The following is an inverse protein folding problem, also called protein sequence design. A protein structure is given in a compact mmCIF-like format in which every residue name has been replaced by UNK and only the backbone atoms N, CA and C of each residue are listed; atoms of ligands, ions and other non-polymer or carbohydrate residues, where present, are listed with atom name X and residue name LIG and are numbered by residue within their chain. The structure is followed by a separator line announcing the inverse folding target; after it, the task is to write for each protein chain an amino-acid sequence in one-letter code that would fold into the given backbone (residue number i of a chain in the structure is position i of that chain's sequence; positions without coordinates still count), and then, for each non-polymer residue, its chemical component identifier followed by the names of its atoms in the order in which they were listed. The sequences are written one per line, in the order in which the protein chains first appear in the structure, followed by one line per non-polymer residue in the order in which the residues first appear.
data_IF_635462863565
#
_entry.id   IF_635462863565
#
_cell.length_a   1.000
_cell.length_b   1.000
_cell.length_c   1.000
_cell.angle_alpha   90.00
_cell.angle_beta   90.00
_cell.angle_gamma   90.00
#
_symmetry.space_group_name_H-M   'P 1'
#
loop_
_entity.id
_entity.type
_entity.pdbx_description
1 polymer ?
#
# COMPACT_ATOMS: atom_id res chain seq x y z
N UNK A 1 69.45 0.69 -74.59
CA UNK A 1 68.88 1.61 -73.20
C UNK A 1 68.24 0.13 -72.21
N UNK A 2 69.28 -0.77 -71.48
CA UNK A 2 69.25 -1.45 -70.33
C UNK A 2 68.52 -1.11 -69.25
N UNK A 3 66.68 -0.83 -68.96
CA UNK A 3 65.98 -0.43 -67.31
C UNK A 3 66.15 -1.77 -66.79
N UNK A 4 67.16 -1.33 -65.88
CA UNK A 4 66.98 -2.61 -64.74
C UNK A 4 65.92 -2.14 -63.55
N UNK A 5 64.71 -3.45 -64.33
CA UNK A 5 64.01 -3.88 -63.17
C UNK A 5 64.72 -4.20 -62.15
N UNK A 6 64.99 -4.08 -60.63
CA UNK A 6 65.33 -4.21 -59.57
C UNK A 6 63.89 -4.61 -59.10
N UNK A 7 63.72 -5.76 -58.20
CA UNK A 7 63.04 -5.40 -56.92
C UNK A 7 62.57 -4.45 -55.78
N UNK A 8 61.21 -4.88 -56.34
CA UNK A 8 59.79 -4.15 -55.87
C UNK A 8 58.98 -5.88 -55.40
N UNK A 9 59.17 -6.46 -55.04
CA UNK A 9 58.71 -7.68 -54.58
C UNK A 9 58.25 -7.90 -53.69
N UNK A 10 58.83 -7.60 -52.69
CA UNK A 10 58.98 -8.03 -50.71
C UNK A 10 57.27 -7.00 -50.80
N UNK A 11 57.45 -6.02 -51.29
CA UNK A 11 56.58 -4.39 -50.65
C UNK A 11 54.98 -5.12 -50.93
N UNK A 12 54.99 -5.37 -52.41
CA UNK A 12 53.89 -5.43 -52.61
C UNK A 12 52.78 -6.97 -51.91
N UNK A 13 53.76 -8.05 -51.70
CA UNK A 13 53.46 -8.61 -50.77
C UNK A 13 52.95 -8.35 -49.60
N UNK A 14 53.43 -7.58 -48.67
CA UNK A 14 53.23 -6.97 -47.25
C UNK A 14 51.92 -6.49 -47.51
N UNK A 15 51.79 -5.20 -47.93
CA UNK A 15 50.32 -4.70 -48.52
C UNK A 15 48.77 -5.81 -48.82
N UNK A 16 49.76 -6.89 -49.77
CA UNK A 16 48.42 -7.55 -50.27
C UNK A 16 48.15 -7.99 -48.89
N UNK A 17 49.24 -8.41 -48.35
CA UNK A 17 48.47 -9.55 -46.61
C UNK A 17 47.75 -8.38 -45.78
N UNK A 18 47.92 -7.35 -45.78
CA UNK A 18 47.40 -6.29 -44.99
C UNK A 18 45.96 -6.22 -45.16
N UNK A 19 45.75 -6.11 -46.27
CA UNK A 19 44.84 -5.89 -47.19
C UNK A 19 43.54 -6.61 -47.07
N UNK A 20 44.36 -7.77 -47.19
CA UNK A 20 43.47 -9.41 -46.98
C UNK A 20 43.34 -9.83 -45.11
N UNK A 21 43.89 -8.74 -44.40
CA UNK A 21 43.65 -9.12 -42.91
C UNK A 21 42.61 -7.99 -42.74
N UNK A 22 42.58 -7.24 -43.06
CA UNK A 22 41.64 -5.91 -42.97
C UNK A 22 40.32 -6.44 -43.48
N UNK A 23 40.38 -6.82 -44.55
CA UNK A 23 39.29 -7.49 -45.34
C UNK A 23 38.43 -8.67 -44.57
N UNK A 24 39.31 -9.41 -44.20
CA UNK A 24 38.82 -10.59 -42.97
C UNK A 24 38.34 -9.79 -41.57
N UNK A 25 39.20 -8.50 -40.95
CA UNK A 25 38.13 -8.03 -39.53
C UNK A 25 37.45 -7.49 -39.72
N UNK A 26 37.33 -6.62 -40.99
CA UNK A 26 35.80 -6.24 -41.58
C UNK A 26 34.32 -7.60 -41.38
N UNK A 27 34.94 -8.54 -41.85
CA UNK A 27 34.03 -9.57 -42.34
C UNK A 27 33.55 -9.79 -41.27
N UNK A 28 34.40 -10.45 -40.25
CA UNK A 28 34.55 -11.24 -38.54
C UNK A 28 33.76 -10.01 -37.79
N UNK A 29 33.88 -8.26 -37.74
CA UNK A 29 33.15 -7.80 -37.25
C UNK A 29 31.31 -7.57 -37.45
N UNK A 30 30.97 -7.60 -38.77
CA UNK A 30 30.04 -7.67 -39.34
C UNK A 30 29.53 -8.93 -38.70
N UNK A 31 29.64 -10.21 -39.14
CA UNK A 31 29.16 -11.30 -38.50
C UNK A 31 28.74 -11.42 -36.96
N UNK A 32 29.61 -10.43 -36.54
CA UNK A 32 28.89 -10.04 -34.32
C UNK A 32 27.24 -9.07 -34.25
N UNK A 33 27.42 -8.34 -35.22
CA UNK A 33 26.84 -7.47 -35.31
C UNK A 33 25.67 -8.42 -35.69
N UNK A 34 25.78 -9.29 -37.07
CA UNK A 34 24.46 -10.20 -37.16
C UNK A 34 24.04 -10.95 -36.23
N UNK A 35 24.93 -11.98 -35.17
CA UNK A 35 24.41 -12.38 -34.19
C UNK A 35 23.66 -11.83 -32.70
N UNK A 36 24.11 -10.16 -32.55
CA UNK A 36 23.79 -9.34 -31.51
C UNK A 36 22.28 -9.09 -31.68
N UNK A 37 21.86 -8.88 -33.13
CA UNK A 37 20.78 -8.80 -33.43
C UNK A 37 19.68 -10.04 -33.71
N UNK A 38 20.23 -11.35 -34.21
CA UNK A 38 19.54 -12.35 -33.73
C UNK A 38 18.99 -12.62 -32.70
N UNK A 39 19.98 -12.43 -31.86
CA UNK A 39 19.48 -12.33 -29.96
C UNK A 39 18.52 -11.66 -29.86
N UNK A 40 18.54 -9.91 -29.95
CA UNK A 40 17.54 -9.54 -29.66
C UNK A 40 16.46 -9.47 -30.36
N UNK A 41 16.40 -9.91 -31.54
CA UNK A 41 15.06 -10.45 -31.95
C UNK A 41 14.31 -11.57 -31.62
N UNK A 42 15.46 -12.40 -31.06
CA UNK A 42 14.74 -13.59 -30.25
C UNK A 42 14.29 -13.57 -28.88
N UNK A 43 15.03 -12.51 -28.57
CA UNK A 43 14.63 -12.05 -26.73
C UNK A 43 13.26 -11.07 -27.06
N UNK A 44 13.06 -10.24 -28.22
CA UNK A 44 11.79 -10.01 -28.25
C UNK A 44 10.69 -10.48 -28.81
N UNK A 45 10.87 -11.69 -29.25
CA UNK A 45 9.94 -12.24 -30.12
C UNK A 45 9.83 -13.40 -28.84
N UNK A 46 10.30 -13.69 -27.43
CA UNK A 46 10.03 -14.30 -26.52
C UNK A 46 9.31 -13.83 -25.56
N UNK A 47 9.69 -12.44 -25.42
CA UNK A 47 9.15 -11.70 -24.36
C UNK A 47 7.71 -11.22 -25.22
N UNK A 48 7.45 -10.80 -26.34
CA UNK A 48 6.08 -10.98 -26.52
C UNK A 48 5.32 -12.47 -26.45
N UNK A 49 5.90 -13.16 -26.69
CA UNK A 49 5.20 -14.90 -26.26
C UNK A 49 4.71 -14.97 -25.02
N UNK A 50 5.97 -14.58 -23.77
CA UNK A 50 5.44 -14.87 -22.39
C UNK A 50 4.22 -13.65 -21.99
N UNK A 51 4.25 -12.74 -22.66
CA UNK A 51 3.38 -11.68 -22.44
C UNK A 51 2.19 -12.39 -23.12
N UNK A 52 1.87 -12.59 -24.06
CA UNK A 52 0.61 -13.40 -24.56
C UNK A 52 0.03 -14.45 -23.95
N UNK A 53 1.44 -15.37 -23.24
CA UNK A 53 0.41 -16.22 -22.47
C UNK A 53 0.47 -15.99 -21.00
N UNK A 54 0.73 -14.92 -20.46
CA UNK A 54 0.11 -14.28 -19.74
C UNK A 54 -0.99 -13.34 -19.34
N UNK A 55 -1.39 -12.43 -20.75
CA UNK A 55 -2.21 -12.28 -21.17
C UNK A 55 -3.52 -13.31 -21.16
N UNK A 56 -3.62 -14.53 -21.83
CA UNK A 56 -4.00 -15.28 -22.32
C UNK A 56 -4.80 -16.33 -21.01
N UNK A 57 -3.68 -16.11 -19.66
CA UNK A 57 -3.93 -17.15 -18.51
C UNK A 57 -4.79 -15.99 -17.69
N UNK A 58 -4.76 -14.97 -17.81
CA UNK A 58 -5.92 -13.40 -17.24
C UNK A 58 -6.99 -13.72 -18.10
N UNK A 59 -6.78 -13.38 -18.95
CA UNK A 59 -8.48 -13.72 -19.65
C UNK A 59 -9.29 -15.30 -18.99
N UNK A 60 -8.42 -16.11 -19.10
CA UNK A 60 -9.16 -17.41 -18.98
C UNK A 60 -9.63 -17.41 -17.51
N UNK A 61 -8.81 -16.73 -16.45
CA UNK A 61 -9.08 -16.62 -14.93
C UNK A 61 -10.36 -15.80 -15.27
N UNK A 62 -10.77 -14.64 -15.35
CA UNK A 62 -11.55 -13.81 -15.64
C UNK A 62 -13.08 -14.52 -16.67
N UNK A 63 -12.64 -15.51 -17.30
CA UNK A 63 -13.78 -15.38 -18.10
C UNK A 63 -14.60 -16.53 -16.60
N UNK A 64 -13.54 -17.44 -16.06
CA UNK A 64 -14.14 -18.76 -14.75
C UNK A 64 -15.20 -17.62 -13.98
N UNK A 65 -14.21 -16.51 -13.25
CA UNK A 65 -14.56 -16.29 -12.17
C UNK A 65 -16.14 -15.72 -12.59
N UNK A 66 -16.25 -15.37 -13.76
CA UNK A 66 -17.36 -14.80 -14.48
C UNK A 66 -19.13 -16.04 -14.54
N UNK A 67 -18.16 -17.14 -14.97
CA UNK A 67 -19.20 -18.25 -14.92
C UNK A 67 -19.52 -19.13 -13.81
N UNK A 68 -18.27 -18.90 -12.89
CA UNK A 68 -18.50 -20.32 -11.54
C UNK A 68 -18.93 -19.11 -10.26
N UNK A 69 -18.32 -17.89 -10.31
CA UNK A 69 -17.69 -17.16 -8.61
C UNK A 69 -16.36 -17.30 -8.59
N UNK A 70 -16.48 -16.82 -7.43
CA UNK A 70 -14.47 -17.11 -6.78
C UNK A 70 -14.93 -17.79 -5.60
N UNK A 71 -14.26 -18.83 -5.44
CA UNK A 71 -14.30 -19.87 -3.98
C UNK A 71 -12.22 -19.42 -3.84
N UNK A 72 -12.02 -18.90 -2.88
CA UNK A 72 -10.71 -19.12 -2.87
C UNK A 72 -9.75 -20.29 -2.35
N UNK A 73 -10.88 -20.91 -1.64
CA UNK A 73 -10.54 -22.34 -1.52
C UNK A 73 -10.52 -23.51 -2.33
N UNK A 74 -10.64 -23.49 -3.43
CA UNK A 74 -10.94 -24.77 -4.96
C UNK A 74 -10.78 -24.28 -5.77
N UNK A 75 -11.09 -22.63 -5.85
CA UNK A 75 -11.09 -21.78 -7.46
C UNK A 75 -9.82 -22.91 -8.29
N UNK A 76 -8.85 -23.01 -7.91
CA UNK A 76 -7.54 -23.69 -8.51
C UNK A 76 -8.20 -24.67 -8.82
N UNK A 77 -8.29 -25.85 -8.33
CA UNK A 77 -8.94 -27.50 -8.72
C UNK A 77 -9.84 -27.47 -9.58
N UNK A 78 -10.86 -26.18 -9.25
CA UNK A 78 -12.40 -26.51 -10.08
C UNK A 78 -11.98 -25.57 -11.45
N UNK A 79 -11.10 -24.68 -11.16
CA UNK A 79 -10.46 -24.13 -12.80
C UNK A 79 -8.82 -25.01 -13.73
N UNK A 80 -8.67 -26.29 -12.83
CA UNK A 80 -8.03 -26.85 -13.56
C UNK A 80 -6.59 -26.03 -13.91
N UNK A 81 -5.96 -25.16 -13.62
CA UNK A 81 -5.23 -24.23 -13.40
C UNK A 81 -4.36 -24.56 -12.71
N UNK A 82 -2.89 -24.85 -13.22
CA UNK A 82 -1.61 -24.56 -11.72
C UNK A 82 -1.29 -23.00 -11.11
N UNK A 83 -1.18 -23.67 -9.74
CA UNK A 83 -1.06 -22.37 -8.92
C UNK A 83 0.70 -22.21 -8.11
N UNK A 84 1.41 -22.82 -8.57
CA UNK A 84 3.07 -23.14 -8.58
C UNK A 84 4.09 -23.37 -9.23
N UNK A 85 3.75 -22.75 -10.78
CA UNK A 85 4.71 -23.09 -11.85
C UNK A 85 5.33 -24.79 -11.87
N UNK A 86 5.25 -25.48 -11.05
CA UNK A 86 5.55 -26.65 -11.24
C UNK A 86 4.87 -27.61 -12.43
N UNK A 87 3.51 -27.21 -13.11
CA UNK A 87 2.80 -27.54 -13.90
C UNK A 87 1.89 -26.82 -14.61
N UNK A 88 2.70 -25.83 -15.31
CA UNK A 88 1.73 -24.81 -15.96
C UNK A 88 0.78 -25.25 -16.88
N UNK A 89 -0.26 -24.08 -17.25
CA UNK A 89 -1.16 -24.61 -18.24
C UNK A 89 -0.73 -24.27 -19.53
N UNK A 90 -1.00 -24.78 -20.29
CA UNK A 90 -0.22 -24.77 -21.50
C UNK A 90 -1.30 -23.42 -22.35
N UNK A 91 -1.27 -23.11 -23.24
CA UNK A 91 -1.90 -21.96 -23.85
C UNK A 91 -2.14 -22.59 -24.98
N UNK A 92 -4.08 -22.61 -25.40
CA UNK A 92 -4.10 -23.08 -26.80
C UNK A 92 -3.32 -22.54 -27.79
N UNK A 93 -3.08 -23.61 -28.78
CA UNK A 93 -2.38 -23.58 -30.28
C UNK A 93 -0.77 -22.55 -29.99
N UNK A 94 -0.47 -22.46 -28.82
CA UNK A 94 0.73 -21.30 -28.85
C UNK A 94 1.95 -22.19 -28.28
N UNK A 95 2.91 -21.37 -28.14
CA UNK A 95 4.18 -22.03 -27.09
C UNK A 95 4.67 -21.48 -25.70
N UNK A 96 3.65 -20.90 -25.21
CA UNK A 96 3.49 -20.54 -24.45
C UNK A 96 2.74 -21.23 -23.27
N UNK A 97 2.74 -21.05 -21.36
CA UNK A 97 2.56 -21.65 -20.31
C UNK A 97 2.11 -20.66 -19.50
N UNK A 98 1.28 -21.03 -18.72
CA UNK A 98 0.78 -19.93 -17.76
C UNK A 98 0.31 -20.68 -16.05
N UNK A 99 0.36 -19.71 -15.23
CA UNK A 99 0.16 -20.00 -14.16
C UNK A 99 -0.45 -18.93 -13.28
N UNK A 100 -1.28 -19.63 -12.22
CA UNK A 100 -1.60 -18.10 -11.18
C UNK A 100 -1.12 -18.13 -9.89
N UNK A 101 -0.74 -17.57 -9.12
CA UNK A 101 -0.46 -17.26 -8.10
C UNK A 101 -1.35 -16.44 -7.06
N UNK A 102 -2.28 -16.84 -6.31
CA UNK A 102 -2.95 -16.09 -5.76
C UNK A 102 -2.23 -15.33 -4.17
N UNK A 103 -2.29 -14.25 -4.32
CA UNK A 103 -1.54 -13.21 -3.36
C UNK A 103 -2.27 -12.76 -2.35
N UNK A 104 -3.67 -12.35 -2.44
CA UNK A 104 -4.76 -11.97 -1.28
C UNK A 104 -6.15 -12.41 -2.01
N UNK A 105 -6.78 -12.87 -0.77
CA UNK A 105 -8.20 -12.56 -0.89
C UNK A 105 -8.57 -12.43 0.48
N UNK A 106 -9.61 -11.36 0.43
CA UNK A 106 -10.90 -10.58 0.76
C UNK A 106 -12.09 -10.67 0.29
N UNK A 107 -13.23 -10.57 1.36
CA UNK A 107 -14.21 -10.42 0.72
C UNK A 107 -15.04 -9.49 -0.17
N UNK A 108 -14.00 -8.32 -0.48
CA UNK A 108 -14.41 -7.25 -1.30
C UNK A 108 -13.00 -6.90 -2.39
N UNK A 109 -11.86 -8.01 -2.17
CA UNK A 109 -10.52 -8.02 -3.19
C UNK A 109 -10.10 -9.19 -3.63
N UNK A 110 -9.56 -9.90 -4.72
CA UNK A 110 -8.91 -10.43 -5.09
C UNK A 110 -7.53 -10.38 -5.52
N UNK A 111 -6.61 -10.17 -5.06
CA UNK A 111 -5.30 -10.39 -5.79
C UNK A 111 -4.64 -11.23 -6.40
N UNK A 112 -4.21 -11.24 -7.48
CA UNK A 112 -3.18 -12.36 -8.08
C UNK A 112 -2.63 -12.22 -8.97
N UNK A 113 -0.91 -13.11 -8.77
CA UNK A 113 -0.27 -12.41 -10.36
C UNK A 113 -0.57 -13.94 -11.25
N UNK A 114 -0.30 -13.40 -12.47
CA UNK A 114 -0.69 -14.58 -13.70
C UNK A 114 0.71 -14.41 -14.05
N UNK A 115 1.25 -15.50 -14.34
CA UNK A 115 2.80 -15.71 -14.96
C UNK A 115 2.30 -15.80 -16.50
N UNK A 116 3.45 -15.82 -17.50
CA UNK A 116 3.52 -15.81 -19.07
C UNK A 116 4.81 -16.46 -18.92
N UNK A 117 5.05 -17.60 -19.05
CA UNK A 117 6.65 -18.15 -19.53
C UNK A 117 6.64 -18.90 -21.13
N UNK A 118 7.69 -19.23 -21.72
CA UNK A 118 7.51 -19.70 -23.17
C UNK A 118 7.93 -21.30 -22.84
N UNK A 119 7.51 -22.35 -23.15
CA UNK A 119 7.95 -23.32 -22.76
C UNK A 119 8.38 -24.29 -24.05
N UNK A 120 10.31 -24.69 -24.23
CA UNK A 120 10.65 -25.24 -25.38
C UNK A 120 11.39 -26.97 -24.66
N UNK A 121 10.65 -27.79 -25.12
CA UNK A 121 10.71 -28.79 -24.71
C UNK A 121 9.71 -29.14 -23.75
N UNK A 122 10.19 -30.73 -23.00
CA UNK A 122 9.75 -30.67 -21.43
C UNK A 122 10.25 -30.06 -20.37
N UNK A 123 11.07 -28.94 -20.33
CA UNK A 123 11.49 -28.33 -19.49
C UNK A 123 11.16 -26.86 -19.31
N UNK A 124 10.49 -25.44 -18.41
CA UNK A 124 10.08 -24.42 -18.93
C UNK A 124 11.33 -24.35 -18.13
N UNK A 125 12.01 -23.63 -19.67
CA UNK A 125 13.32 -22.75 -19.40
C UNK A 125 12.95 -21.39 -19.52
N UNK A 126 13.34 -20.70 -18.36
CA UNK A 126 13.43 -19.41 -18.20
C UNK A 126 13.87 -18.46 -18.97
N UNK A 127 13.74 -18.55 -20.40
CA UNK A 127 14.06 -17.79 -21.55
C UNK A 127 13.21 -16.73 -21.17
N UNK A 128 12.29 -16.44 -21.29
CA UNK A 128 11.19 -15.19 -20.55
C UNK A 128 10.00 -15.30 -19.88
N UNK A 129 10.02 -14.55 -18.55
CA UNK A 129 9.26 -14.86 -17.93
C UNK A 129 8.43 -13.44 -17.61
N UNK A 130 6.52 -13.24 -17.72
CA UNK A 130 6.00 -12.22 -17.43
C UNK A 130 5.28 -12.29 -16.81
N UNK A 131 5.12 -11.68 -15.52
CA UNK A 131 3.95 -11.53 -14.39
C UNK A 131 3.22 -10.29 -14.91
N UNK A 132 1.91 -10.75 -14.93
CA UNK A 132 0.76 -9.70 -14.50
C UNK A 132 0.10 -9.77 -13.04
N UNK A 133 0.29 -8.42 -12.79
CA UNK A 133 -0.85 -8.66 -11.65
C UNK A 133 -2.31 -8.17 -11.92
N UNK A 134 -3.21 -8.94 -10.90
CA UNK A 134 -5.04 -8.50 -10.98
C UNK A 134 -5.62 -8.10 -9.98
N UNK A 135 -6.06 -7.25 -9.81
CA UNK A 135 -6.47 -6.93 -8.31
C UNK A 135 -8.64 -6.54 -9.08
N UNK A 136 -9.33 -7.67 -8.86
CA UNK A 136 -10.47 -7.16 -8.68
C UNK A 136 -10.69 -6.63 -7.77
N UNK A 137 -12.07 -6.22 -7.44
CA UNK A 137 -12.83 -5.38 -6.40
C UNK A 137 -14.16 -5.56 -6.71
N UNK A 138 -14.64 -6.07 -5.66
CA UNK A 138 -16.63 -5.90 -5.63
C UNK A 138 -17.08 -4.57 -5.46
N UNK A 139 -17.53 -3.80 -6.65
CA UNK A 139 -18.56 -2.83 -6.20
C UNK A 139 -20.02 -3.07 -5.55
N UNK A 140 -19.97 -2.53 -4.28
CA UNK A 140 -21.03 -2.97 -3.72
C UNK A 140 -22.57 -1.96 -3.87
N UNK A 141 -23.05 -2.77 -4.53
CA UNK A 141 -24.94 -1.89 -5.02
C UNK A 141 -25.29 -1.95 -3.90
N UNK A 142 -25.72 -0.36 -3.36
CA UNK A 142 -26.58 0.19 -2.68
C UNK A 142 -27.65 -0.53 -2.22
N UNK A 143 -28.41 -1.04 -1.54
CA UNK A 143 -29.85 -1.49 -1.21
C UNK A 143 -30.39 -2.90 -1.59
N UNK A 144 -29.13 -3.67 -1.64
CA UNK A 144 -29.65 -5.07 -1.25
C UNK A 144 -29.30 -5.64 -0.32
N UNK A 145 -29.72 -5.57 1.46
CA UNK A 145 -29.17 -6.76 2.19
C UNK A 145 -28.21 -7.90 1.86
N UNK A 146 -26.79 -8.03 2.46
CA UNK A 146 -26.41 -8.71 1.98
C UNK A 146 -27.39 -10.04 2.70
N UNK A 147 -27.70 -10.66 2.12
CA UNK A 147 -28.38 -12.32 2.76
C UNK A 147 -27.48 -13.32 3.38
N UNK A 148 -27.35 -12.91 4.58
CA UNK A 148 -27.06 -13.89 5.67
C UNK A 148 -26.17 -15.20 5.10
N UNK A 149 -24.97 -15.13 4.35
CA UNK A 149 -24.21 -16.37 3.99
C UNK A 149 -23.00 -15.85 4.38
N UNK A 150 -22.49 -16.84 5.54
CA UNK A 150 -21.18 -16.93 6.02
C UNK A 150 -19.63 -16.26 5.35
N UNK A 151 -19.69 -14.78 5.93
CA UNK A 151 -18.37 -14.11 6.11
C UNK A 151 -17.95 -14.90 6.73
N UNK A 152 -16.54 -15.17 6.18
CA UNK A 152 -15.63 -16.07 6.95
C UNK A 152 -14.98 -15.44 8.42
N UNK A 153 -15.83 -16.56 9.58
CA UNK A 153 -14.87 -16.19 10.67
C UNK A 153 -13.39 -16.60 10.87
N UNK A 154 -12.81 -15.41 10.05
CA UNK A 154 -11.63 -15.09 10.66
C UNK A 154 -11.66 -14.38 12.26
N UNK A 155 -10.60 -15.44 13.05
CA UNK A 155 -11.11 -15.21 14.14
C UNK A 155 -10.44 -13.77 14.50
N UNK A 156 -11.45 -13.36 15.31
CA UNK A 156 -10.95 -11.44 15.80
C UNK A 156 -9.72 -11.44 16.56
N UNK A 157 -8.46 -11.58 15.98
CA UNK A 157 -7.05 -10.96 16.14
C UNK A 157 -7.49 -9.43 15.73
N UNK A 158 -7.76 -8.59 16.79
CA UNK A 158 -7.82 -7.34 16.96
C UNK A 158 -6.25 -6.58 16.04
N UNK A 159 -6.35 -5.74 15.38
CA UNK A 159 -5.20 -4.94 14.76
C UNK A 159 -4.71 -5.09 13.92
N UNK A 160 -5.22 -4.39 12.53
CA UNK A 160 -4.31 -3.35 11.87
C UNK A 160 -4.95 -2.27 11.43
N UNK A 161 -5.17 -1.34 12.69
CA UNK A 161 -5.55 -0.19 11.86
C UNK A 161 -5.09 1.03 11.12
N UNK A 162 -5.69 1.60 10.27
CA UNK A 162 -5.60 1.88 9.58
C UNK A 162 -4.06 3.14 9.52
N UNK A 163 -4.23 4.05 8.55
CA UNK A 163 -3.16 5.59 9.08
C UNK A 163 -4.09 6.27 10.02
N UNK A 164 -5.92 6.07 9.54
CA UNK A 164 -6.60 6.83 10.69
C UNK A 164 -7.78 5.70 10.71
N UNK A 165 -8.24 5.94 12.56
CA UNK A 165 -9.26 4.99 12.83
C UNK A 165 -10.16 5.75 13.94
N UNK A 166 -11.51 5.40 13.06
CA UNK A 166 -12.42 6.55 14.00
C UNK A 166 -13.10 5.15 14.63
N UNK A 167 -13.13 5.35 16.09
CA UNK A 167 -13.32 4.40 16.53
C UNK A 167 -14.37 4.67 17.51
N UNK A 168 -15.83 3.50 16.96
CA UNK A 168 -17.22 3.78 17.56
C UNK A 168 -17.75 4.25 16.43
N UNK A 169 -19.53 5.52 16.67
CA UNK A 169 -19.90 5.73 15.68
C UNK A 169 -19.06 7.24 15.13
N UNK A 170 -19.31 7.40 13.95
CA UNK A 170 -19.04 8.21 13.36
C UNK A 170 -19.82 9.49 13.11
N UNK A 171 -19.86 10.71 13.90
CA UNK A 171 -20.92 11.52 13.67
C UNK A 171 -21.08 12.61 12.45
N UNK A 172 -19.64 12.98 11.99
CA UNK A 172 -19.31 13.94 11.22
C UNK A 172 -17.49 13.60 10.66
N UNK A 173 -18.25 13.39 9.38
CA UNK A 173 -16.38 13.67 8.60
C UNK A 173 -16.54 14.46 7.51
N UNK A 174 -16.17 15.37 7.93
CA UNK A 174 -15.93 16.42 6.49
C UNK A 174 -14.60 16.11 5.32
N UNK A 175 -14.66 15.75 4.62
CA UNK A 175 -13.91 15.48 3.62
C UNK A 175 -12.84 16.53 2.96
N UNK A 176 -11.81 16.46 3.09
CA UNK A 176 -10.89 17.77 2.49
C UNK A 176 -10.89 18.15 1.41
N UNK A 177 -10.94 20.12 1.08
CA UNK A 177 -10.89 20.55 0.05
C UNK A 177 -9.80 20.41 -0.87
N UNK A 178 -8.71 19.43 -1.05
CA UNK A 178 -7.75 19.62 -1.77
C UNK A 178 -7.38 18.23 -2.38
N UNK A 179 -7.19 18.68 -3.35
CA UNK A 179 -6.74 17.93 -4.15
C UNK A 179 -5.54 16.47 -3.71
N UNK A 180 -5.12 16.89 -3.15
CA UNK A 180 -3.40 16.65 -2.86
C UNK A 180 -3.34 16.54 -1.47
N UNK A 181 -4.38 16.53 -0.52
CA UNK A 181 -4.55 15.63 0.29
C UNK A 181 -4.82 14.17 0.14
N UNK A 182 -3.70 12.96 1.06
CA UNK A 182 -3.78 11.74 0.90
C UNK A 182 -3.84 10.92 2.16
N UNK A 183 -4.28 9.74 2.09
CA UNK A 183 -4.26 8.92 3.18
C UNK A 183 -4.48 7.35 2.33
N UNK A 184 -2.82 6.54 3.20
CA UNK A 184 -2.19 5.60 2.43
C UNK A 184 -2.49 4.64 3.83
N UNK A 185 -3.07 3.44 3.55
CA UNK A 185 -2.81 2.50 4.88
C UNK A 185 -1.52 2.02 4.24
N UNK A 186 -0.58 1.71 3.43
CA UNK A 186 0.13 0.65 3.35
C UNK A 186 -0.13 -0.57 3.47
N UNK A 187 -0.84 -0.81 2.09
CA UNK A 187 -1.30 -2.43 2.19
C UNK A 187 -2.06 -2.84 3.00
N UNK A 188 -2.88 -1.56 4.38
CA UNK A 188 -3.60 -2.12 5.35
C UNK A 188 -5.35 -0.67 4.87
N UNK A 189 -6.35 -0.42 5.39
CA UNK A 189 -6.96 0.38 5.62
C UNK A 189 -6.10 1.50 5.39
N UNK A 190 -6.65 2.88 4.47
CA UNK A 190 -6.45 4.05 4.33
C UNK A 190 -7.52 4.67 5.70
N UNK A 191 -8.36 4.43 6.00
CA UNK A 191 -9.20 4.67 7.37
C UNK A 191 -9.97 3.37 7.52
N UNK A 192 -9.93 3.26 9.05
CA UNK A 192 -11.05 2.26 9.71
C UNK A 192 -11.96 2.97 10.46
N UNK A 193 -13.27 2.50 10.37
CA UNK A 193 -14.46 2.42 11.22
C UNK A 193 -14.96 1.46 11.92
N UNK A 194 -15.74 1.92 13.17
CA UNK A 194 -15.73 0.47 13.83
C UNK A 194 -17.85 0.28 13.71
N UNK A 195 -18.16 0.43 12.49
CA UNK A 195 -19.36 0.32 11.93
C UNK A 195 -19.48 0.05 10.09
N UNK A 196 -20.00 -0.78 9.86
CA UNK A 196 -20.25 -0.52 8.32
C UNK A 196 -21.02 0.52 7.76
N UNK A 197 -22.16 1.16 8.79
CA UNK A 197 -22.63 2.04 8.22
C UNK A 197 -21.81 3.52 7.85
N UNK A 198 -20.94 3.79 9.18
CA UNK A 198 -19.90 4.77 9.25
C UNK A 198 -19.04 4.85 8.00
N UNK A 199 -18.38 3.51 7.55
CA UNK A 199 -18.15 3.16 6.02
C UNK A 199 -18.36 3.53 4.90
N UNK A 200 -19.75 2.96 5.39
CA UNK A 200 -20.48 3.51 3.50
C UNK A 200 -20.87 5.22 3.47
N UNK A 201 -20.97 5.60 4.27
CA UNK A 201 -21.58 7.14 4.57
C UNK A 201 -20.06 7.76 4.55
N UNK A 202 -18.78 7.75 4.61
CA UNK A 202 -17.85 8.14 4.48
C UNK A 202 -17.17 7.80 3.06
N UNK A 203 -16.93 6.55 2.86
CA UNK A 203 -17.34 6.33 1.02
C UNK A 203 -18.05 7.18 0.03
N UNK A 204 -19.52 7.63 0.89
CA UNK A 204 -20.61 7.88 0.02
C UNK A 204 -20.19 9.85 -0.27
N UNK A 205 -19.98 10.39 0.95
CA UNK A 205 -19.00 11.26 0.92
C UNK A 205 -17.93 11.81 -0.07
N UNK A 206 -16.88 11.26 0.42
CA UNK A 206 -15.73 10.73 -0.73
C UNK A 206 -15.98 10.48 -1.99
N UNK A 207 -16.59 10.39 -2.54
CA UNK A 207 -16.92 9.63 -3.54
C UNK A 207 -17.95 10.99 -4.31
N UNK A 208 -19.17 11.61 -3.50
CA UNK A 208 -19.62 12.92 -3.92
C UNK A 208 -18.33 13.78 -4.06
N UNK A 209 -17.37 13.85 -3.47
CA UNK A 209 -16.75 15.16 -3.22
C UNK A 209 -15.18 14.75 -4.16
N UNK A 210 -15.58 13.60 -4.86
CA UNK A 210 -14.01 13.36 -5.63
C UNK A 210 -12.90 12.67 -4.88
N UNK A 211 -12.70 12.36 -4.25
CA UNK A 211 -11.68 12.40 -3.15
C UNK A 211 -11.48 10.75 -2.72
N UNK A 212 -12.13 9.54 -2.87
CA UNK A 212 -12.18 8.43 -3.15
C UNK A 212 -10.30 7.54 -3.74
N UNK A 213 -10.53 8.19 -4.39
CA UNK A 213 -9.01 7.99 -4.99
C UNK A 213 -7.62 8.24 -4.15
N UNK A 214 -7.90 9.47 -3.09
CA UNK A 214 -6.99 9.77 -2.24
C UNK A 214 -6.84 8.70 -0.77
N UNK A 215 -7.43 7.87 -0.93
CA UNK A 215 -7.47 6.86 -0.02
C UNK A 215 -6.94 5.59 -0.51
N UNK A 216 -5.89 5.34 -0.26
CA UNK A 216 -5.02 4.12 -0.95
C UNK A 216 -5.18 3.04 -0.10
N UNK A 217 -5.51 1.77 -0.40
CA UNK A 217 -6.19 1.04 0.86
C UNK A 217 -7.71 1.13 1.27
N UNK A 218 -8.02 2.19 0.81
CA UNK A 218 -9.94 2.20 1.00
C UNK A 218 -9.86 2.58 2.76
N UNK A 219 -11.90 2.65 2.76
CA UNK A 219 -12.73 2.72 3.89
C UNK A 219 -12.78 1.40 4.24
N UNK A 220 -12.46 1.26 5.28
CA UNK A 220 -12.72 -0.07 6.03
C UNK A 220 -13.96 -0.14 7.63
N UNK A 221 -14.45 -1.08 7.75
CA UNK A 221 -14.90 -1.36 9.07
C UNK A 221 -14.37 -2.66 10.04
N UNK A 222 -13.58 -1.95 10.81
CA UNK A 222 -12.71 -2.48 11.93
C UNK A 222 -13.71 -2.89 13.09
N UNK A 223 -13.30 -4.33 13.67
CA UNK A 223 -13.99 -4.56 15.01
C UNK A 223 -13.37 -4.03 15.97
N UNK A 224 -13.56 -2.89 16.76
CA UNK A 224 -12.75 -2.05 17.73
C UNK A 224 -13.55 -3.17 19.20
N UNK A 225 -14.43 -3.60 18.49
CA UNK A 225 -14.91 -4.32 20.28
C UNK A 225 -14.48 -5.27 20.58
N UNK A 226 -13.29 -5.67 20.28
CA UNK A 226 -12.45 -6.39 21.19
C UNK A 226 -11.11 -5.68 21.39
N UNK A 227 -10.55 -6.09 22.68
CA UNK A 227 -9.32 -5.39 22.95
C UNK A 227 -9.56 -4.24 23.84
N UNK A 228 -7.93 -3.35 23.58
CA UNK A 228 -7.88 -2.20 23.76
C UNK A 228 -9.23 -0.78 24.02
N UNK A 229 -9.29 -1.14 22.71
CA UNK A 229 -10.63 -0.02 22.17
C UNK A 229 -12.27 -0.70 22.41
N UNK A 230 -12.35 -1.86 23.39
CA UNK A 230 -13.60 -2.22 23.20
C UNK A 230 -13.92 -1.60 24.95
N UNK A 231 -12.64 -1.59 25.70
CA UNK A 231 -13.13 -1.54 26.56
C UNK A 231 -12.60 -0.15 27.48
N UNK A 232 -13.51 1.05 27.59
CA UNK A 232 -13.21 1.78 28.19
C UNK A 232 -11.94 2.16 29.64
N UNK A 233 -11.77 1.21 30.51
CA UNK A 233 -11.24 0.88 31.39
C UNK A 233 -9.84 0.50 30.84
N UNK A 234 -9.83 -0.41 29.78
CA UNK A 234 -8.10 -0.89 29.68
C UNK A 234 -7.77 0.77 28.55
N UNK A 235 -8.73 1.42 28.08
CA UNK A 235 -8.11 2.76 27.88
C UNK A 235 -7.34 3.28 28.29
N UNK A 236 -8.12 3.70 29.73
CA UNK A 236 -8.03 4.37 31.21
C UNK A 236 -6.74 3.71 31.02
N UNK A 237 -6.50 2.31 31.49
CA UNK A 237 -5.24 1.72 32.17
C UNK A 237 -3.88 1.69 31.18
N UNK A 238 -4.28 2.13 30.18
CA UNK A 238 -3.10 2.07 29.01
C UNK A 238 -2.97 3.58 28.86
N UNK A 239 -3.69 4.76 29.17
CA UNK A 239 -3.20 5.93 29.43
C UNK A 239 -2.52 6.25 30.72
N UNK A 240 -3.07 5.57 31.38
CA UNK A 240 -2.06 5.79 32.98
C UNK A 240 -0.66 5.15 32.68
N UNK A 241 -0.49 3.93 32.26
CA UNK A 241 0.51 3.35 31.90
C UNK A 241 1.44 3.99 30.67
N UNK A 242 0.98 4.41 30.21
CA UNK A 242 1.83 5.89 29.20
C UNK A 242 2.14 6.89 29.79
N UNK A 243 1.29 7.27 30.84
CA UNK A 243 2.21 8.57 31.79
C UNK A 243 2.97 8.13 32.99
N UNK A 244 3.34 6.65 33.40
CA UNK A 244 4.15 5.79 34.05
C UNK A 244 5.00 5.37 33.42
N UNK A 245 5.16 5.65 31.84
CA UNK A 245 6.64 5.45 31.11
C UNK A 245 7.91 6.56 31.13
N UNK A 246 9.32 5.98 31.04
CA UNK A 246 10.11 7.06 31.67
C UNK A 246 10.00 8.21 30.86
N UNK A 247 10.04 9.67 31.14
CA UNK A 247 10.37 10.46 30.06
C UNK A 247 8.29 11.05 29.43
N UNK A 248 7.47 10.48 30.11
CA UNK A 248 6.33 10.62 29.96
C UNK A 248 5.97 11.92 30.42
N UNK A 249 5.16 13.07 29.61
CA UNK A 249 5.37 14.18 29.91
C UNK A 249 3.46 14.40 29.92
N UNK A 250 3.02 14.27 31.13
CA UNK A 250 1.23 14.47 31.00
C UNK A 250 0.71 15.24 32.08
N UNK A 251 -0.02 16.23 32.04
CA UNK A 251 -0.36 17.64 32.41
C UNK A 251 -1.35 18.11 31.06
N UNK A 252 -1.97 19.38 31.84
CA UNK A 252 -3.01 19.95 31.14
C UNK A 252 -2.98 21.06 30.11
N UNK A 253 -1.35 20.80 29.62
CA UNK A 253 -1.08 21.89 28.66
C UNK A 253 -0.10 21.03 27.43
N UNK A 254 -0.24 21.35 26.16
CA UNK A 254 0.61 20.95 25.43
C UNK A 254 2.18 21.60 25.92
N UNK A 255 3.20 20.68 26.36
CA UNK A 255 4.57 21.31 25.88
C UNK A 255 5.35 21.91 25.11
N UNK A 256 5.94 23.44 25.64
CA UNK A 256 6.70 23.72 24.43
C UNK A 256 7.60 23.22 23.01
N UNK A 257 8.43 21.82 23.36
CA UNK A 257 8.83 20.99 22.92
C UNK A 257 8.50 19.72 22.33
N UNK A 258 7.12 19.56 22.41
CA UNK A 258 5.99 18.76 21.87
C UNK A 258 6.12 18.81 19.94
N UNK A 259 6.25 19.79 19.78
CA UNK A 259 6.54 20.28 18.19
C UNK A 259 7.39 21.04 18.28
N UNK A 260 8.41 20.73 17.36
CA UNK A 260 9.43 21.82 16.85
C UNK A 260 10.51 21.97 15.50
N UNK A 261 10.82 22.60 15.34
CA UNK A 261 10.96 23.06 13.66
C UNK A 261 12.19 21.70 13.53
N UNK A 262 11.99 21.25 12.22
CA UNK A 262 12.35 19.81 11.92
C UNK A 262 14.15 19.68 11.52
N UNK A 263 14.66 21.42 10.84
CA UNK A 263 15.71 21.06 11.55
C UNK A 263 16.78 21.63 12.79
N UNK A 264 15.67 21.28 14.17
CA UNK A 264 16.18 20.99 15.32
C UNK A 264 16.55 19.48 15.30
N UNK A 265 17.35 19.46 16.17
CA UNK A 265 17.80 17.59 16.40
C UNK A 265 16.74 17.51 17.45
N UNK A 266 16.10 17.70 18.16
CA UNK A 266 15.05 17.20 18.99
C UNK A 266 13.46 17.09 18.14
N UNK A 267 13.86 17.36 16.65
CA UNK A 267 12.92 16.66 16.13
C UNK A 267 12.93 15.39 15.66
N UNK A 268 13.80 14.67 15.72
CA UNK A 268 14.13 13.18 15.76
C UNK A 268 13.88 12.75 17.06
N UNK A 269 13.99 12.98 18.03
CA UNK A 269 13.74 12.28 19.31
C UNK A 269 12.43 12.39 19.60
N UNK A 270 12.07 10.93 19.36
CA UNK A 270 10.31 10.33 19.81
C UNK A 270 10.07 11.22 21.37
N UNK A 271 9.03 11.74 21.37
CA UNK A 271 8.79 11.90 22.91
C UNK A 271 7.06 11.47 23.12
N UNK A 272 6.67 11.25 24.55
CA UNK A 272 5.43 11.06 25.23
C UNK A 272 4.60 12.11 26.04
N UNK A 273 3.67 12.54 24.92
CA UNK A 273 2.66 13.99 25.49
C UNK A 273 1.07 13.28 25.73
N UNK A 274 1.11 13.03 26.99
CA UNK A 274 -0.63 13.22 26.99
C UNK A 274 -1.24 14.62 27.61
N UNK A 275 -1.55 14.72 26.77
CA UNK A 275 -2.61 16.50 27.29
C UNK A 275 -4.02 16.23 27.97
N UNK A 276 -4.33 16.29 29.17
CA UNK A 276 -5.48 16.36 29.71
C UNK A 276 -6.71 17.34 29.68
N UNK A 277 -7.12 17.15 28.67
CA UNK A 277 -8.60 18.03 28.00
C UNK A 277 -8.30 18.35 26.50
N UNK A 278 -8.78 19.15 26.42
CA UNK A 278 -8.69 19.89 24.83
C UNK A 278 -7.10 20.39 24.53
N UNK A 279 -6.48 20.17 23.13
CA UNK A 279 -5.45 20.96 22.45
C UNK A 279 -5.58 21.44 21.32
N UNK A 280 -4.49 22.70 21.70
CA UNK A 280 -4.85 23.40 20.18
C UNK A 280 -2.83 23.61 19.87
N UNK A 281 -2.38 22.58 18.78
CA UNK A 281 -1.69 22.55 18.47
C UNK A 281 -1.06 23.65 17.05
N UNK A 282 -0.55 24.53 16.82
CA UNK A 282 0.19 25.07 15.86
C UNK A 282 1.19 25.02 14.94
N UNK A 283 1.38 24.38 14.32
CA UNK A 283 2.20 23.93 13.12
C UNK A 283 2.67 24.94 12.35
N UNK A 284 4.02 25.28 12.16
CA UNK A 284 4.66 26.59 11.87
C UNK A 284 5.75 26.34 10.67
N UNK A 285 5.66 26.41 9.48
CA UNK A 285 6.53 26.28 8.87
C UNK A 285 6.83 24.97 8.46
N UNK A 286 8.08 24.69 9.17
CA UNK A 286 8.88 23.07 8.99
C UNK A 286 8.67 22.47 10.43
N UNK A 287 7.72 22.91 11.04
CA UNK A 287 7.40 22.33 12.86
C UNK A 287 6.89 21.06 12.06
N UNK A 288 7.76 20.42 12.92
CA UNK A 288 7.16 18.66 13.37
C UNK A 288 7.37 18.13 15.02
N UNK A 289 6.38 17.28 14.97
CA UNK A 289 6.54 16.61 16.30
C UNK A 289 7.08 14.96 15.70
N UNK A 290 6.99 14.07 17.41
CA UNK A 290 7.15 12.81 16.80
C UNK A 290 7.12 12.21 18.01
N UNK A 291 6.71 10.63 18.23
CA UNK A 291 6.26 9.92 19.14
C UNK A 291 4.93 9.85 19.25
N UNK A 292 4.41 9.72 20.57
CA UNK A 292 3.09 9.32 21.04
C UNK A 292 2.41 10.77 21.48
N UNK A 293 1.15 11.22 21.09
CA UNK A 293 0.73 11.94 21.59
C UNK A 293 -0.68 11.73 21.86
N UNK A 294 -1.19 11.61 23.21
CA UNK A 294 -2.70 11.21 23.68
C UNK A 294 -3.10 12.96 23.95
N UNK A 295 -4.44 13.24 23.57
CA UNK A 295 -5.19 14.43 24.17
C UNK A 295 -6.75 13.70 24.46
N UNK A 296 -6.66 13.94 25.70
CA UNK A 296 -7.89 13.30 26.61
C UNK A 296 -9.12 14.48 25.81
N UNK A 297 -8.93 14.97 25.79
CA UNK A 297 -9.94 16.05 25.25
C UNK A 297 -9.84 16.21 23.57
N UNK A 298 -10.53 17.30 22.71
CA UNK A 298 -10.46 17.57 21.56
C UNK A 298 -8.95 18.05 21.03
N UNK A 299 -8.79 17.46 19.55
CA UNK A 299 -7.40 18.07 19.00
C UNK A 299 -7.44 18.90 18.14
N UNK A 300 -7.04 20.27 18.26
CA UNK A 300 -7.12 21.20 17.10
C UNK A 300 -6.07 21.28 16.22
N UNK A 301 -5.72 21.51 15.40
CA UNK A 301 -4.00 21.76 14.90
C UNK A 301 -4.31 22.92 13.81
N UNK A 302 -3.45 23.69 13.87
CA UNK A 302 -3.26 25.27 12.98
C UNK A 302 -2.33 24.87 12.18
N UNK A 303 -2.49 24.80 11.02
CA UNK A 303 -1.14 24.86 9.81
C UNK A 303 -1.72 23.06 9.78
N UNK A 304 -1.15 22.46 8.42
CA UNK A 304 -1.00 20.97 8.65
C UNK A 304 -0.46 20.24 9.49
N UNK A 305 -0.69 19.48 10.17
CA UNK A 305 0.09 18.68 11.23
C UNK A 305 1.30 17.91 10.33
N UNK A 306 2.23 18.02 11.19
CA UNK A 306 3.21 16.98 10.69
C UNK A 306 3.83 16.43 12.15
N UNK A 307 3.43 14.69 12.19
CA UNK A 307 3.81 13.65 13.25
C UNK A 307 4.24 12.86 12.62
N UNK A 308 5.31 11.98 13.42
CA UNK A 308 6.01 11.04 12.60
C UNK A 308 5.44 10.08 14.44
N UNK A 309 4.75 9.25 14.30
CA UNK A 309 4.20 8.25 15.42
C UNK A 309 3.05 7.90 15.73
N UNK A 310 2.64 7.91 17.24
CA UNK A 310 1.46 7.77 17.50
C UNK A 310 0.39 9.02 17.53
N UNK A 311 -0.75 8.87 17.27
CA UNK A 311 -1.62 9.91 17.58
C UNK A 311 -3.42 9.41 17.94
N UNK A 312 -3.17 9.66 19.81
CA UNK A 312 -5.02 9.14 19.95
C UNK A 312 -5.10 10.82 20.44
N UNK A 313 -6.79 10.70 20.31
CA UNK A 313 -7.53 11.97 20.61
C UNK A 313 -8.78 11.22 20.86
N UNK A 314 -9.12 11.21 22.05
CA UNK A 314 -10.04 11.09 23.10
C UNK A 314 -11.18 11.81 23.44
N UNK A 315 -11.47 12.72 22.94
CA UNK A 315 -12.36 13.85 23.15
C UNK A 315 -13.60 14.14 22.48
N UNK A 316 -13.37 13.35 21.36
CA UNK A 316 -13.90 12.88 19.92
C UNK A 316 -14.36 13.99 18.45
N UNK A 317 -13.59 15.19 18.82
CA UNK A 317 -13.15 15.82 17.74
C UNK A 317 -11.63 15.89 17.42
N UNK A 318 -10.96 15.62 15.71
CA UNK A 318 -10.17 16.25 15.94
C UNK A 318 -10.06 17.04 14.40
N UNK A 319 -9.63 18.33 14.20
CA UNK A 319 -9.82 19.38 13.41
C UNK A 319 -8.42 20.17 12.86
N UNK A 320 -8.36 20.05 11.53
CA UNK A 320 -7.43 20.71 10.85
C UNK A 320 -7.84 22.34 10.48
N UNK A 321 -7.58 23.15 11.31
CA UNK A 321 -7.61 24.62 10.51
C UNK A 321 -6.11 25.27 9.90
N UNK A 322 -6.49 25.41 8.80
CA UNK A 322 -5.36 26.45 7.76
C UNK A 322 -5.57 25.65 6.73
N UNK A 323 -4.30 25.79 6.22
CA UNK A 323 -3.79 24.91 4.88
C UNK A 323 -2.11 25.17 4.71
N UNK A 324 -1.46 23.81 4.33
CA UNK A 324 0.44 24.01 4.12
C UNK A 324 0.51 22.77 3.87
N UNK A 325 1.62 22.13 3.64
CA UNK A 325 2.03 20.68 3.74
C UNK A 325 2.92 20.14 4.98
N UNK A 326 2.46 19.38 4.91
CA UNK A 326 2.38 18.31 6.04
C UNK A 326 1.96 16.70 5.94
N UNK A 327 1.71 16.06 7.11
CA UNK A 327 1.22 14.77 7.28
C UNK A 327 1.42 13.80 8.73
N UNK A 328 0.68 12.65 8.33
CA UNK A 328 1.62 12.11 9.68
C UNK A 328 2.25 10.79 9.25
N UNK A 329 3.12 10.45 9.53
CA UNK A 329 3.38 9.04 9.00
C UNK A 329 3.54 8.26 10.64
N UNK A 330 2.70 7.42 10.62
CA UNK A 330 2.16 6.71 11.35
C UNK A 330 0.89 6.45 12.10
N UNK A 331 0.24 6.24 12.65
CA UNK A 331 -1.55 6.01 12.64
C UNK A 331 -1.73 6.91 13.91
N UNK A 332 -2.94 7.45 13.46
CA UNK A 332 -3.80 8.19 14.65
C UNK A 332 -5.27 7.16 14.90
N UNK A 333 -5.68 7.48 16.07
CA UNK A 333 -7.00 6.70 16.49
C UNK A 333 -7.78 8.58 17.19
N UNK A 334 -9.18 8.30 16.77
CA UNK A 334 -10.37 9.10 17.24
C UNK A 334 -11.31 8.64 17.50
N UNK A 335 -11.35 8.72 18.94
CA UNK A 335 -12.13 8.11 20.17
C UNK A 335 -12.81 9.14 20.54
N UNK A 336 -14.18 8.91 20.88
CA UNK A 336 -15.28 9.90 21.65
C UNK A 336 -15.52 9.45 23.18
N UNK A 337 -14.64 9.88 24.01
CA UNK A 337 -14.34 9.34 25.27
C UNK A 337 -15.09 10.33 26.61
N UNK A 338 -15.68 9.93 27.54
CA UNK A 338 -15.65 10.63 28.68
C UNK A 338 -14.77 10.32 29.52
N UNK A 339 -13.91 11.31 29.80
CA UNK A 339 -12.77 10.87 30.73
C UNK A 339 -12.68 12.28 32.13
N UNK A 340 -13.55 11.76 32.72
CA UNK A 340 -13.73 12.55 33.65
C UNK A 340 -12.06 12.09 34.81
N UNK A 341 -11.72 13.11 35.65
CA UNK A 341 -10.68 13.55 36.02
C UNK A 341 -10.89 12.65 37.33
N UNK A 342 -11.72 11.99 38.04
CA UNK A 342 -12.50 10.88 39.21
C UNK A 342 -13.38 10.13 38.68
N UNK A 343 -13.50 8.94 38.45
CA UNK A 343 -14.57 8.12 38.30
C UNK A 343 -13.93 7.23 36.93
N UNK A 344 -15.04 6.64 36.40
CA UNK A 344 -14.81 5.46 35.35
C UNK A 344 -15.21 6.02 34.19
N UNK A 345 -14.71 5.50 33.06
CA UNK A 345 -14.11 6.37 31.89
C UNK A 345 -15.69 5.86 30.74
N UNK A 346 -15.81 6.45 29.76
CA UNK A 346 -16.82 5.78 28.94
C UNK A 346 -17.28 6.45 27.73
N UNK A 347 -17.52 5.36 26.92
CA UNK A 347 -18.08 6.29 25.29
C UNK A 347 -19.18 7.09 25.57
N UNK A 348 -18.87 8.11 24.89
CA UNK A 348 -20.31 8.85 24.83
C UNK A 348 -21.21 8.82 23.11
N UNK A 349 -22.13 9.26 24.49
CA UNK A 349 -23.02 8.45 22.45
C UNK A 349 -22.98 9.76 21.15
N UNK A 350 -22.16 10.64 21.16
CA UNK A 350 -22.49 11.66 19.66
C UNK A 350 -21.63 11.69 18.90
N UNK A 351 -20.89 10.34 19.12
CA UNK A 351 -20.04 9.80 17.78
C UNK A 351 -18.56 10.92 17.56
N UNK A 352 -18.01 10.41 16.86
CA UNK A 352 -16.77 10.66 16.27
C UNK A 352 -16.87 12.27 15.10
N UNK A 353 -16.15 12.83 15.23
CA UNK A 353 -15.98 14.54 14.33
C UNK A 353 -14.15 14.37 14.15
N UNK A 354 -14.26 14.20 12.45
CA UNK A 354 -13.15 14.32 12.10
C UNK A 354 -13.59 15.79 10.95
N UNK A 355 -12.09 16.01 11.12
CA UNK A 355 -12.34 17.61 10.04
C UNK A 355 -11.09 17.84 9.33
N UNK A 356 -11.48 17.70 8.54
CA UNK A 356 -10.14 17.57 7.65
C UNK A 356 -9.89 18.46 6.37
N UNK A 357 -10.99 19.91 6.66
CA UNK A 357 -11.08 20.90 5.72
C UNK A 357 -10.09 21.51 5.18
N UNK A 358 -9.45 22.08 6.75
CA UNK A 358 -7.67 22.38 6.27
C UNK A 358 -6.52 21.76 6.10
N UNK A 359 -6.78 20.61 5.85
CA UNK A 359 -5.58 19.79 5.51
C UNK A 359 -4.27 20.37 4.38
N UNK A 360 -4.50 20.52 3.36
CA UNK A 360 -3.76 21.62 1.91
C UNK A 360 -3.03 19.90 1.38
N UNK A 361 -2.11 19.77 1.34
CA UNK A 361 -1.64 18.70 0.66
C UNK A 361 -0.91 17.83 1.66
N UNK A 362 -1.73 17.37 3.09
CA UNK A 362 -0.97 16.66 3.94
C UNK A 362 -1.09 14.89 4.07
N UNK A 363 0.21 14.73 3.40
CA UNK A 363 0.22 13.36 3.46
C UNK A 363 0.19 12.13 4.89
N UNK A 364 -1.05 11.52 5.12
CA UNK A 364 -1.20 10.63 6.43
C UNK A 364 -0.59 9.14 5.90
N UNK A 365 0.10 8.55 5.95
CA UNK A 365 0.56 7.44 5.69
C UNK A 365 0.50 6.23 7.13
N UNK A 366 0.29 5.74 6.59
CA UNK A 366 0.17 4.38 7.82
C UNK A 366 1.84 3.60 7.88
N UNK A 367 2.32 3.98 9.02
CA UNK A 367 4.35 3.58 9.08
C UNK A 367 4.36 2.85 10.24
N UNK A 368 4.20 1.50 10.27
CA UNK A 368 5.00 0.35 11.18
C UNK A 368 5.83 1.09 12.15
N UNK A 369 6.99 1.26 11.28
CA UNK A 369 7.95 1.72 11.29
C UNK A 369 8.22 2.87 12.76
N UNK A 370 7.43 3.56 12.46
CA UNK A 370 7.07 5.08 13.38
C UNK A 370 6.76 4.62 14.53
N UNK A 371 5.39 3.74 14.23
CA UNK A 371 4.69 3.56 15.30
C UNK A 371 5.55 2.33 16.33
N UNK A 372 6.47 1.59 15.55
CA UNK A 372 7.24 0.91 16.79
C UNK A 372 8.41 1.55 17.63
N UNK A 373 8.92 2.50 16.63
CA UNK A 373 9.84 3.54 17.44
C UNK A 373 8.78 4.14 18.22
N UNK A 374 8.07 4.91 18.44
CA UNK A 374 7.25 5.08 19.09
C UNK A 374 6.43 4.53 20.34
N UNK A 375 6.46 3.67 19.75
CA UNK A 375 5.80 2.23 21.15
C UNK A 375 6.95 2.11 21.74
N UNK A 376 8.40 1.93 21.14
CA UNK A 376 9.60 1.63 22.01
C UNK A 376 9.94 2.51 23.52
N UNK A 377 9.29 3.79 23.18
CA UNK A 377 9.22 4.26 24.30
C UNK A 377 8.35 3.78 25.83
N UNK A 378 7.31 3.30 25.62
CA UNK A 378 6.34 2.85 26.49
C UNK A 378 7.11 1.77 27.42
N UNK A 379 6.30 1.57 28.88
CA UNK A 379 7.02 0.54 29.52
C UNK A 379 6.24 -0.77 29.36
N UNK A 380 6.51 -1.53 29.95
CA UNK A 380 6.09 -2.93 29.45
C UNK A 380 4.80 -3.06 29.85
N UNK A 381 3.93 -2.50 30.72
CA UNK A 381 2.59 -2.58 31.23
C UNK A 381 1.74 -1.92 30.25
N UNK A 382 2.20 -1.07 29.50
CA UNK A 382 1.60 0.03 28.35
C UNK A 382 2.06 -1.09 27.18
N UNK A 383 2.96 -1.38 26.62
CA UNK A 383 3.24 -2.47 25.37
C UNK A 383 1.95 -3.52 25.39
N UNK A 384 1.97 -4.42 26.15
CA UNK A 384 1.08 -5.08 26.56
C UNK A 384 -0.17 -4.90 26.22
N UNK A 385 -0.53 -3.83 27.32
CA UNK A 385 -2.06 -3.50 26.57
C UNK A 385 -2.33 -2.77 25.22
N UNK A 386 -1.00 -2.25 24.69
CA UNK A 386 -0.91 -1.84 23.05
C UNK A 386 -1.41 -2.88 22.23
N UNK A 387 -0.22 -4.55 22.34
CA UNK A 387 -0.35 -5.43 21.77
C UNK A 387 -1.86 -6.15 21.53
N UNK A 388 -2.49 -6.31 22.78
CA UNK A 388 -3.55 -6.49 22.59
C UNK A 388 -4.69 -5.79 21.20
N UNK A 389 -4.04 -4.75 21.24
CA UNK A 389 -4.85 -3.91 20.45
C UNK A 389 -4.88 -3.86 19.37
N UNK A 390 -3.55 -3.70 19.10
CA UNK A 390 -2.74 -3.77 17.55
C UNK A 390 -1.31 -4.13 17.41
N UNK A 391 -0.94 -5.01 16.26
CA UNK A 391 -0.38 -5.09 15.51
C UNK A 391 0.35 -4.91 14.59
N UNK A 392 0.92 -4.14 14.66
CA UNK A 392 2.27 -3.23 13.61
C UNK A 392 3.17 -4.21 13.23
N UNK A 393 3.20 -5.60 12.59
CA UNK A 393 3.65 -6.51 12.10
C UNK A 393 4.93 -5.81 11.06
N UNK A 394 6.23 -6.05 11.60
CA UNK A 394 7.95 -5.14 10.36
C UNK A 394 7.76 -6.12 9.11
N UNK A 395 7.06 -6.72 8.42
CA UNK A 395 6.47 -7.11 7.25
C UNK A 395 6.86 -6.45 6.21
N UNK A 396 6.56 -5.03 5.72
CA UNK A 396 7.01 -4.44 4.67
C UNK A 396 7.89 -3.52 4.95
N UNK A 397 9.72 -4.14 4.81
CA UNK A 397 10.32 -3.50 4.02
C UNK A 397 10.64 -3.89 2.58
N UNK A 398 9.84 -3.38 1.86
CA UNK A 398 9.80 -2.92 0.11
C UNK A 398 10.14 -2.37 0.02
N UNK A 399 11.29 -2.05 0.03
CA UNK A 399 12.28 -0.64 -0.73
C UNK A 399 11.64 -0.47 -2.11
N UNK A 400 11.13 -0.14 -2.68
CA UNK A 400 10.72 -0.47 -4.37
C UNK A 400 11.49 0.83 -5.09
N UNK A 401 12.89 0.66 -6.02
CA UNK A 401 13.07 1.03 -6.78
C UNK A 401 12.56 1.39 -7.53
N UNK A 402 12.78 2.79 -8.58
CA UNK A 402 11.94 3.15 -9.89
C UNK A 402 11.79 2.15 -10.49
N UNK A 403 10.45 1.78 -11.23
CA UNK A 403 9.85 1.08 -12.48
C UNK A 403 8.70 2.62 -12.77
N UNK A 404 8.73 2.45 -14.54
CA UNK A 404 7.99 3.35 -15.15
C UNK A 404 6.31 2.50 -14.93
N UNK A 405 5.67 3.31 -14.77
CA UNK A 405 4.23 3.25 -14.70
C UNK A 405 3.29 3.51 -16.02
N UNK A 406 2.58 2.26 -16.45
CA UNK A 406 1.71 2.64 -17.99
C UNK A 406 0.68 2.14 -17.34
N UNK A 407 -0.20 2.66 -17.19
CA UNK A 407 -2.12 2.62 -16.25
C UNK A 407 -2.74 2.53 -17.58
N UNK A 408 -3.25 1.67 -17.93
CA UNK A 408 -4.10 1.30 -18.67
C UNK A 408 -5.33 1.01 -18.45
N UNK A 409 -6.69 1.93 -17.76
CA UNK A 409 -7.67 1.04 -17.68
C UNK A 409 -8.70 1.03 -18.53
N UNK A 410 -9.18 -0.59 -18.83
CA UNK A 410 -10.48 -0.86 -19.66
C UNK A 410 -11.75 -1.24 -18.27
N UNK A 411 -12.44 -0.34 -19.15
CA UNK A 411 -13.57 -0.39 -18.19
C UNK A 411 -14.70 -1.23 -19.29
N UNK A 412 -15.50 -2.44 -18.66
CA UNK A 412 -16.72 -2.79 -19.23
C UNK A 412 -17.86 -2.05 -18.91
N UNK A 413 -18.96 -2.05 -19.14
CA UNK A 413 -20.34 -1.49 -18.74
C UNK A 413 -21.10 -2.94 -18.43
N UNK A 414 -20.81 -4.01 -17.31
CA UNK A 414 -21.68 -4.89 -16.66
C UNK A 414 -22.75 -4.62 -15.98
N UNK A 415 -24.08 -5.07 -16.73
CA UNK A 415 -24.94 -5.16 -15.44
C UNK A 415 -24.79 -5.21 -14.12
N UNK A 416 -25.92 -4.39 -13.11
CA UNK A 416 -25.77 -4.55 -11.86
C UNK A 416 -25.76 -6.12 -11.40
N UNK A 417 -24.89 -6.69 -10.63
CA UNK A 417 -24.53 -7.14 -9.77
C UNK A 417 -23.58 -8.26 -10.53
N UNK A 418 -23.08 -7.87 -11.47
CA UNK A 418 -21.18 -8.81 -11.64
C UNK A 418 -20.39 -8.10 -11.22
N UNK A 419 -18.93 -8.63 -11.08
CA UNK A 419 -17.90 -8.07 -10.61
C UNK A 419 -17.74 -7.29 -11.78
N UNK A 420 -17.11 -5.97 -11.30
CA UNK A 420 -16.66 -4.65 -12.17
C UNK A 420 -14.76 -5.46 -11.86
N UNK A 421 -14.53 -5.32 -13.21
CA UNK A 421 -12.74 -5.53 -13.01
C UNK A 421 -11.89 -4.10 -13.65
N UNK A 422 -11.37 -4.08 -12.10
CA UNK A 422 -10.04 -3.25 -12.93
C UNK A 422 -8.92 -3.94 -13.13
N UNK A 423 -8.21 -3.83 -14.38
CA UNK A 423 -7.22 -4.96 -14.73
C UNK A 423 -6.14 -3.99 -14.51
N UNK A 424 -5.24 -3.74 -13.75
CA UNK A 424 -4.20 -3.05 -12.99
C UNK A 424 -3.17 -4.16 -14.13
N UNK A 425 -2.36 -3.77 -14.93
CA UNK A 425 -1.15 -4.82 -15.75
C UNK A 425 -0.28 -3.62 -15.19
N UNK A 426 0.67 -4.98 -14.75
CA UNK A 426 2.24 -4.46 -13.70
C UNK A 426 2.54 -5.32 -14.84
N UNK A 427 3.90 -5.02 -15.74
CA UNK A 427 4.82 -6.39 -16.15
C UNK A 427 6.27 -5.77 -15.73
N UNK A 428 6.80 -7.00 -15.03
CA UNK A 428 7.84 -7.01 -14.82
C UNK A 428 9.06 -8.05 -15.35
N UNK A 429 9.83 -7.75 -16.30
CA UNK A 429 10.76 -8.79 -16.58
C UNK A 429 11.86 -8.98 -15.41
N UNK A 430 11.81 -10.17 -15.04
CA UNK A 430 12.73 -11.26 -14.23
C UNK A 430 13.50 -11.44 -15.24
N UNK A 431 14.95 -11.31 -15.32
CA UNK A 431 15.88 -11.77 -15.89
C UNK A 431 16.76 -12.16 -15.10
#
# INVERSE_FOLDING_TARGET
MNTNIQQQKGVALVISLILLLVATLVTVLGMQGSRMQERMSSNQNNKALSAMAAEYGASHFLAELRENGFNAATWAEDMGIATSGINPTPVPDGNGVYWIDVVNVSPITVEMNVFGAIREGEDIDNLALTQLRISLRREFIPGTPPTTEEVPTGTPGGGSGGAINLVGNVAEFKVPNSNSFQVNGQGGPALGTGRGGDRDDILAELIKEGRDHNYIGGVQEIDYNAGLWGDPAQVKSFVDAVCSSSGARCGNTVPNDTVVNKNNAASQQHKITVVRGDAAIEFKGNDTGSGILIVEGNLTTKGTPSWNGLVIVLGGTFSIGGGGNGGLEGSMYVLNMNTPSSGEWSYRSTGVTFDSKGGGTALFNHNCQQINQALGLLNETARTLWANADSCSNNQSGGGTGGSETETIITDPGTPGEWRYDVVTWSEVLN
#
